data_IF_375941399826
#
_entry.id   IF_375941399826
#
_cell.length_a   1.000
_cell.length_b   1.000
_cell.length_c   1.000
_cell.angle_alpha   90.00
_cell.angle_beta   90.00
_cell.angle_gamma   90.00
#
_symmetry.space_group_name_H-M   'P 1'
#
loop_
_entity.id
_entity.type
_entity.pdbx_description
1 polymer ?
#
# COMPACT_ATOMS: atom_id res chain seq x y z
N UNK A 1 16.82 -6.56 -24.23
CA UNK A 1 16.67 -6.15 -23.07
C UNK A 1 15.20 -5.78 -22.93
N UNK A 2 14.84 -5.96 -21.67
CA UNK A 2 13.34 -4.97 -21.63
C UNK A 2 13.10 -3.33 -21.38
N UNK A 3 12.37 -2.78 -21.95
CA UNK A 3 12.43 -1.32 -21.94
C UNK A 3 11.99 -1.50 -20.39
N UNK A 4 12.87 -0.17 -20.38
CA UNK A 4 12.42 0.74 -19.47
C UNK A 4 11.25 1.21 -19.16
N UNK A 5 10.13 1.23 -18.26
CA UNK A 5 8.58 1.63 -18.36
C UNK A 5 8.74 2.59 -17.50
N UNK A 6 7.47 3.59 -17.40
CA UNK A 6 7.31 4.53 -16.36
C UNK A 6 5.75 4.54 -15.97
N UNK A 7 5.66 4.66 -14.37
CA UNK A 7 4.38 4.28 -14.16
C UNK A 7 4.32 5.71 -12.79
N UNK A 8 3.32 6.52 -13.30
CA UNK A 8 2.67 7.69 -12.70
C UNK A 8 1.72 7.05 -11.42
N UNK A 9 1.72 7.31 -9.90
CA UNK A 9 0.61 7.49 -9.20
C UNK A 9 0.85 8.43 -7.93
N UNK A 10 0.05 7.98 -7.16
CA UNK A 10 0.24 9.17 -5.86
C UNK A 10 0.90 8.31 -4.60
N UNK A 11 1.86 9.01 -4.00
CA UNK A 11 2.24 8.84 -2.71
C UNK A 11 1.66 8.18 -1.68
N UNK A 12 1.67 6.79 -1.17
CA UNK A 12 0.85 6.46 -0.12
C UNK A 12 1.39 6.54 1.52
N UNK A 13 2.50 7.38 1.90
CA UNK A 13 2.89 7.33 2.98
C UNK A 13 1.93 8.31 3.68
N UNK A 14 1.76 9.06 3.49
CA UNK A 14 0.86 10.41 4.17
C UNK A 14 -0.16 11.07 3.41
N UNK A 15 -0.93 12.10 3.65
CA UNK A 15 -2.37 12.44 3.33
C UNK A 15 -1.90 13.45 2.35
N UNK A 16 -0.54 13.99 1.93
CA UNK A 16 0.22 14.48 1.40
C UNK A 16 -0.08 14.51 -0.50
N UNK A 17 -0.03 13.30 -0.55
CA UNK A 17 -0.95 12.97 -1.76
C UNK A 17 0.24 12.96 -3.30
N UNK A 18 1.29 13.13 -2.76
CA UNK A 18 2.35 14.19 -3.96
C UNK A 18 2.18 12.92 -4.90
N UNK A 19 2.77 13.49 -6.35
CA UNK A 19 2.48 12.77 -7.56
C UNK A 19 3.99 11.85 -7.68
N UNK A 20 4.05 10.74 -7.70
CA UNK A 20 5.31 9.99 -8.35
C UNK A 20 5.22 9.40 -9.40
N UNK A 21 6.50 9.60 -10.01
CA UNK A 21 7.16 8.69 -10.86
C UNK A 21 7.92 7.84 -10.39
N UNK A 22 7.83 6.54 -11.34
CA UNK A 22 8.48 5.68 -10.88
C UNK A 22 8.90 4.21 -12.36
N UNK A 23 10.05 4.67 -12.79
CA UNK A 23 10.64 4.27 -13.36
C UNK A 23 11.19 2.33 -13.07
N UNK A 24 10.80 1.61 -14.27
CA UNK A 24 11.27 0.31 -13.36
C UNK A 24 11.56 -0.84 -14.85
N UNK A 25 11.79 -1.66 -14.39
CA UNK A 25 11.92 -3.08 -15.95
C UNK A 25 11.56 -4.42 -15.31
N UNK A 26 10.44 -4.86 -15.51
CA UNK A 26 9.73 -5.82 -15.24
C UNK A 26 9.34 -5.52 -13.83
N UNK A 27 9.69 -6.54 -12.52
CA UNK A 27 9.37 -6.55 -11.15
C UNK A 27 10.55 -5.60 -10.45
N UNK A 28 11.98 -4.91 -11.40
CA UNK A 28 13.22 -3.88 -10.32
C UNK A 28 12.56 -2.13 -10.57
N UNK A 29 12.50 -2.01 -9.78
CA UNK A 29 12.24 -0.46 -9.49
C UNK A 29 13.59 -0.10 -9.42
N UNK A 30 13.77 1.34 -10.61
CA UNK A 30 14.77 1.72 -11.11
C UNK A 30 15.07 3.19 -10.28
N UNK A 31 14.19 3.76 -10.26
CA UNK A 31 13.78 5.17 -9.84
C UNK A 31 12.64 5.55 -9.05
N UNK A 32 12.04 6.55 -8.24
CA UNK A 32 11.30 7.00 -7.81
C UNK A 32 11.76 8.72 -8.02
N UNK A 33 10.80 9.31 -8.26
CA UNK A 33 10.89 11.07 -8.12
C UNK A 33 9.72 11.19 -7.98
N UNK A 34 9.64 12.64 -7.88
CA UNK A 34 8.08 13.45 -8.35
C UNK A 34 7.83 13.78 -9.79
N UNK A 35 6.78 13.61 -10.13
CA UNK A 35 6.02 13.55 -10.91
C UNK A 35 5.40 15.09 -11.37
N UNK A 36 6.26 15.89 -12.04
CA UNK A 36 6.62 17.31 -12.37
C UNK A 36 4.69 17.44 -13.54
N UNK A 37 4.17 16.57 -13.75
CA UNK A 37 2.69 17.02 -14.25
C UNK A 37 2.10 17.26 -13.58
N UNK A 38 2.08 16.38 -12.18
CA UNK A 38 0.74 16.54 -10.99
C UNK A 38 0.64 17.88 -10.67
N UNK A 39 -0.83 18.19 -10.87
CA UNK A 39 -1.46 19.34 -10.87
C UNK A 39 -1.01 20.08 -8.99
N UNK A 40 -1.14 19.41 -8.50
CA UNK A 40 -0.92 18.97 -6.77
C UNK A 40 0.60 19.62 -6.46
N UNK A 41 1.59 18.69 -6.35
CA UNK A 41 2.43 18.49 -6.01
C UNK A 41 3.48 18.72 -6.75
N UNK A 42 3.61 19.05 -8.19
CA UNK A 42 4.24 19.19 -9.09
C UNK A 42 5.38 19.05 -9.16
N UNK A 43 5.34 18.01 -8.99
CA UNK A 43 6.87 17.71 -8.64
C UNK A 43 7.86 17.83 -7.45
N UNK A 44 7.29 18.21 -6.38
CA UNK A 44 7.78 18.11 -4.75
C UNK A 44 7.28 16.91 -4.25
N UNK A 45 8.47 16.56 -3.94
CA UNK A 45 8.03 14.80 -2.82
C UNK A 45 9.16 14.95 -1.64
N UNK A 46 8.90 14.53 -0.43
CA UNK A 46 9.96 14.51 0.64
C UNK A 46 10.90 12.92 0.62
N UNK A 47 11.70 13.27 1.36
CA UNK A 47 12.98 12.13 1.38
C UNK A 47 11.88 10.66 1.35
N UNK A 48 10.48 10.32 2.46
CA UNK A 48 10.32 9.35 2.27
C UNK A 48 9.75 8.90 0.65
N UNK A 49 9.17 9.61 0.22
CA UNK A 49 8.81 9.09 -1.39
C UNK A 49 9.61 8.08 -2.06
N UNK A 50 10.87 9.11 -1.93
CA UNK A 50 12.01 8.07 -2.50
C UNK A 50 12.27 6.58 -1.74
N UNK A 51 12.08 6.57 -0.33
CA UNK A 51 12.42 5.48 0.16
C UNK A 51 11.45 4.41 0.02
N UNK A 52 10.32 4.69 -0.75
CA UNK A 52 9.46 3.61 -1.00
C UNK A 52 9.86 2.57 -1.89
N UNK A 53 11.11 2.52 -2.65
CA UNK A 53 12.10 1.55 -3.15
C UNK A 53 12.52 0.90 -1.98
N UNK A 54 13.85 1.68 -1.16
CA UNK A 54 13.87 0.68 0.14
C UNK A 54 12.94 -0.48 1.07
N UNK A 55 11.35 0.47 0.80
CA UNK A 55 10.20 -0.19 1.41
C UNK A 55 9.87 -1.62 0.54
N UNK A 56 10.22 -1.53 -0.45
CA UNK A 56 9.29 -2.47 -1.50
C UNK A 56 10.60 -3.73 -1.36
N UNK A 57 11.75 -3.49 -0.92
CA UNK A 57 12.33 -4.52 -1.27
C UNK A 57 13.21 -5.08 0.48
N UNK A 58 12.15 -4.30 1.21
CA UNK A 58 12.43 -4.93 2.89
C UNK A 58 12.15 -6.06 2.92
N UNK A 59 13.05 -7.05 3.42
CA UNK A 59 13.03 -8.20 3.82
C UNK A 59 11.71 -8.64 4.63
N UNK A 60 11.42 -7.25 5.74
CA UNK A 60 10.70 -7.69 6.55
C UNK A 60 9.17 -7.37 6.22
N UNK A 61 8.66 -6.85 4.85
CA UNK A 61 7.59 -6.21 4.91
C UNK A 61 6.69 -7.87 4.59
N UNK A 62 5.42 -7.13 4.99
CA UNK A 62 4.32 -8.24 4.75
C UNK A 62 3.44 -8.71 3.69
N UNK A 63 4.12 -9.41 2.88
CA UNK A 63 3.61 -9.79 1.64
C UNK A 63 1.87 -10.84 1.65
N UNK A 64 1.87 -11.59 1.98
CA UNK A 64 0.78 -11.82 2.41
C UNK A 64 0.07 -11.48 3.77
N UNK A 65 -1.87 -11.85 3.80
CA UNK A 65 -2.42 -11.50 5.13
C UNK A 65 -1.82 -12.45 6.36
N UNK A 66 -1.71 -11.80 7.56
CA UNK A 66 -1.45 -12.59 8.98
C UNK A 66 -2.75 -12.26 9.73
N UNK A 67 -3.17 -13.84 9.90
CA UNK A 67 -4.10 -14.09 10.95
C UNK A 67 -3.87 -14.28 12.57
N UNK A 68 -4.29 -13.42 13.84
CA UNK A 68 -3.43 -13.76 15.02
C UNK A 68 -4.28 -14.57 15.79
N UNK A 69 -3.34 -15.58 15.77
CA UNK A 69 -3.84 -17.32 16.81
C UNK A 69 -3.47 -17.14 18.07
N UNK A 70 -3.66 -17.96 19.22
CA UNK A 70 -2.98 -18.36 19.83
C UNK A 70 -2.02 -18.39 20.41
N UNK A 71 -0.95 -18.97 18.84
CA UNK A 71 0.02 -19.38 19.46
C UNK A 71 0.91 -18.31 18.42
N UNK A 72 0.48 -17.02 18.08
CA UNK A 72 1.23 -16.38 17.44
C UNK A 72 0.26 -15.81 15.50
N UNK A 73 1.02 -15.50 14.90
CA UNK A 73 0.76 -15.31 13.23
C UNK A 73 1.03 -16.31 12.43
N UNK A 74 -0.41 -16.59 11.67
CA UNK A 74 -0.54 -17.62 11.10
C UNK A 74 -0.98 -16.59 9.83
N UNK A 75 -0.02 -17.25 8.48
CA UNK A 75 -0.41 -16.77 6.82
C UNK A 75 -1.47 -17.33 6.57
N UNK A 76 -2.49 -16.68 5.79
CA UNK A 76 -3.71 -16.44 5.50
C UNK A 76 -4.00 -16.41 3.95
N UNK A 77 -4.71 -16.97 3.05
CA UNK A 77 -4.79 -16.36 1.91
C UNK A 77 -5.75 -15.11 1.60
N UNK A 78 -5.73 -14.40 0.65
CA UNK A 78 -6.37 -12.73 0.44
C UNK A 78 -8.07 -12.97 0.29
N UNK A 79 -8.34 -13.70 0.36
CA UNK A 79 -10.12 -14.40 -0.08
C UNK A 79 -10.75 -14.85 1.48
N UNK A 80 -9.98 -15.88 2.25
CA UNK A 80 -10.11 -16.13 3.66
C UNK A 80 -10.03 -14.36 4.35
N UNK A 81 -8.70 -13.60 3.94
CA UNK A 81 -8.32 -12.33 4.90
C UNK A 81 -10.43 -11.50 4.68
N UNK A 82 -10.60 -11.50 3.63
CA UNK A 82 -11.23 -10.35 3.24
C UNK A 82 -12.38 -10.93 3.81
N UNK A 83 -13.32 -12.18 3.24
CA UNK A 83 -14.34 -12.74 3.74
C UNK A 83 -14.35 -12.72 5.31
N UNK A 84 -13.59 -12.72 6.05
CA UNK A 84 -13.64 -12.69 7.28
C UNK A 84 -13.48 -10.66 8.00
N UNK A 85 -12.96 -10.55 7.65
CA UNK A 85 -12.91 -8.93 7.58
C UNK A 85 -14.12 -8.19 7.09
N UNK A 86 -14.65 -8.42 6.08
CA UNK A 86 -16.02 -8.05 5.52
C UNK A 86 -17.58 -8.80 6.54
N UNK A 87 -17.33 -10.08 6.69
CA UNK A 87 -18.37 -10.47 7.96
C UNK A 87 -17.75 -10.11 9.42
N UNK A 88 -17.13 -9.82 10.09
CA UNK A 88 -17.08 -8.96 11.35
C UNK A 88 -17.23 -7.45 11.33
N UNK A 89 -16.83 -6.41 9.98
CA UNK A 89 -17.49 -5.23 9.41
C UNK A 89 -18.56 -5.93 10.05
N UNK A 90 -19.73 -6.47 9.23
CA UNK A 90 -20.97 -6.64 9.40
C UNK A 90 -21.54 -6.82 10.73
N UNK A 91 -21.37 -7.65 11.66
CA UNK A 91 -21.40 -8.42 12.71
C UNK A 91 -21.80 -7.38 13.53
N UNK A 92 -20.35 -6.73 14.03
CA UNK A 92 -20.14 -5.46 15.20
C UNK A 92 -21.35 -4.08 14.31
N UNK A 93 -21.36 -3.75 13.19
CA UNK A 93 -22.71 -3.01 12.73
C UNK A 93 -24.15 -3.88 12.96
N UNK A 94 -24.46 -4.94 12.96
CA UNK A 94 -25.65 -5.36 13.26
C UNK A 94 -25.84 -5.17 14.87
N UNK A 95 -24.84 -5.78 15.30
CA UNK A 95 -24.61 -5.41 17.00
C UNK A 95 -24.89 -4.31 17.73
N UNK A 96 -23.70 -3.29 17.28
CA UNK A 96 -24.08 -2.17 17.96
C UNK A 96 -24.43 -0.96 17.30
N UNK A 97 -24.68 -1.41 15.48
CA UNK A 97 -25.07 -0.26 15.00
C UNK A 97 -23.93 0.18 14.08
N UNK A 98 -24.23 0.98 12.73
CA UNK A 98 -24.04 1.12 11.77
C UNK A 98 -22.43 2.19 11.88
N UNK A 99 -22.73 2.67 13.24
CA UNK A 99 -21.46 3.81 13.83
C UNK A 99 -20.55 3.23 14.07
N UNK A 100 -20.99 2.06 14.90
CA UNK A 100 -20.17 0.77 15.39
C UNK A 100 -18.64 0.67 14.91
N UNK A 101 -18.03 0.96 13.66
CA UNK A 101 -17.01 1.01 13.30
C UNK A 101 -16.24 2.01 12.85
N UNK A 102 -15.13 2.24 12.95
CA UNK A 102 -14.07 3.26 12.58
C UNK A 102 -13.15 2.95 11.88
N UNK A 103 -12.73 3.96 11.07
CA UNK A 103 -11.55 3.96 10.43
C UNK A 103 -10.44 4.96 9.73
#
# INVERSE_FOLDING_TARGET
MPDIKTHYRTCNICEAMCGIEIQYRDKEILSIKGDKKDPLSRGHICPKAVALQDFYYDKDRLKVPLKRTSDGWKEIGWEEALDEVAQQIKNIQEKYGVNAFGS
#
